data_IF_390658843220
#
_entry.id   IF_390658843220
#
_cell.length_a   1.000
_cell.length_b   1.000
_cell.length_c   1.000
_cell.angle_alpha   90.00
_cell.angle_beta   90.00
_cell.angle_gamma   90.00
#
_symmetry.space_group_name_H-M   'P 1'
#
loop_
_entity.id
_entity.type
_entity.pdbx_description
1 polymer ?
#
# COMPACT_ATOMS: atom_id res chain seq x y z
N UNK A 1 26.11 4.72 1.30
CA UNK A 1 25.67 6.21 1.84
C UNK A 1 24.56 6.81 1.11
N UNK A 2 23.16 6.77 1.12
CA UNK A 2 22.10 7.32 0.52
C UNK A 2 21.02 7.06 0.72
N UNK A 3 20.62 6.91 1.81
CA UNK A 3 19.17 7.03 2.33
C UNK A 3 18.56 7.74 2.86
N UNK A 4 18.04 8.53 1.15
CA UNK A 4 16.85 9.38 1.38
C UNK A 4 15.58 8.96 2.07
N UNK A 5 15.59 9.19 3.19
CA UNK A 5 14.20 9.03 4.11
C UNK A 5 13.35 10.31 3.56
N UNK A 6 12.46 9.94 3.30
CA UNK A 6 11.27 10.57 2.80
C UNK A 6 10.43 11.15 3.98
N UNK A 7 11.18 11.76 4.71
CA UNK A 7 10.71 12.45 5.71
C UNK A 7 10.29 13.82 5.19
N UNK A 8 9.37 14.35 4.79
CA UNK A 8 9.06 15.66 4.48
C UNK A 8 7.55 15.92 5.45
N UNK A 9 7.78 16.67 6.58
CA UNK A 9 6.70 16.80 7.70
C UNK A 9 5.11 17.18 6.83
N UNK A 10 4.51 16.00 6.59
CA UNK A 10 3.34 15.98 6.07
C UNK A 10 3.12 15.84 4.72
N UNK A 11 4.07 15.26 3.75
CA UNK A 11 3.63 16.15 2.59
C UNK A 11 3.95 14.78 1.87
N UNK A 12 3.96 13.24 2.51
CA UNK A 12 3.84 12.09 1.88
C UNK A 12 2.74 12.03 1.35
N UNK A 13 2.61 11.88 -0.04
CA UNK A 13 1.07 11.30 -1.21
C UNK A 13 0.55 10.06 0.02
N UNK A 14 1.34 9.31 0.31
CA UNK A 14 0.58 8.35 1.69
C UNK A 14 -0.20 9.10 2.85
N UNK A 15 -0.10 10.06 3.50
CA UNK A 15 -0.48 10.52 4.33
C UNK A 15 -1.69 11.42 3.40
N UNK A 16 -1.84 12.12 2.62
CA UNK A 16 -2.92 12.61 2.03
C UNK A 16 -4.06 11.12 1.44
N UNK A 17 -4.00 10.20 1.47
CA UNK A 17 -4.42 9.36 0.87
C UNK A 17 -5.06 8.59 2.08
N UNK A 18 -4.59 8.36 3.01
CA UNK A 18 -4.81 8.05 4.26
C UNK A 18 -6.04 8.65 4.80
N UNK A 19 -5.73 10.05 5.03
CA UNK A 19 -6.59 11.20 5.89
C UNK A 19 -8.14 10.96 5.02
N UNK A 20 -8.37 11.00 3.68
CA UNK A 20 -9.32 11.29 2.36
C UNK A 20 -9.61 9.20 2.71
N UNK A 21 -8.89 8.59 3.12
CA UNK A 21 -9.67 6.98 3.29
C UNK A 21 -10.83 7.29 4.70
N UNK A 22 -9.98 8.00 5.59
CA UNK A 22 -10.43 8.02 6.91
C UNK A 22 -11.89 9.02 6.87
N UNK A 23 -11.68 9.65 6.16
CA UNK A 23 -12.76 10.82 6.02
C UNK A 23 -14.20 10.22 4.79
N UNK A 24 -13.81 9.04 4.29
CA UNK A 24 -14.70 8.05 3.73
C UNK A 24 -14.90 6.95 4.58
N UNK A 25 -14.61 6.57 6.52
CA UNK A 25 -14.71 5.95 7.19
C UNK A 25 -14.51 4.96 6.84
N UNK A 26 -13.24 4.58 6.00
CA UNK A 26 -12.74 3.10 5.48
C UNK A 26 -11.66 2.73 6.76
N UNK A 27 -12.02 1.16 6.62
CA UNK A 27 -10.60 0.44 7.59
C UNK A 27 -9.48 0.13 6.82
N UNK A 28 -7.98 1.17 7.77
CA UNK A 28 -6.97 1.02 6.81
C UNK A 28 -6.02 0.20 7.54
N UNK A 29 -5.42 -1.03 6.98
CA UNK A 29 -4.39 -1.44 7.51
C UNK A 29 -2.55 -0.50 6.64
N UNK A 30 -1.68 -0.46 7.29
CA UNK A 30 -0.65 0.06 6.66
C UNK A 30 0.48 -0.63 6.94
N UNK A 31 1.33 -1.00 6.03
CA UNK A 31 2.97 -1.31 6.29
C UNK A 31 3.75 -0.34 5.31
N UNK A 32 4.79 -0.03 6.12
CA UNK A 32 5.92 0.28 5.37
C UNK A 32 7.09 -0.31 6.73
N UNK A 33 8.12 -0.45 5.89
CA UNK A 33 9.52 -1.48 5.87
C UNK A 33 10.02 -0.23 6.77
N UNK A 34 10.20 0.87 6.85
CA UNK A 34 10.65 1.92 7.07
C UNK A 34 10.24 3.06 7.61
N UNK A 35 9.31 3.61 7.31
CA UNK A 35 8.79 4.72 8.17
C UNK A 35 7.48 3.98 8.80
N UNK A 36 7.15 2.98 9.47
CA UNK A 36 5.61 2.60 10.67
C UNK A 36 5.43 3.34 11.09
N UNK A 37 7.11 3.69 12.15
CA UNK A 37 6.90 4.28 13.50
C UNK A 37 6.52 5.66 13.34
N UNK A 38 6.60 6.29 11.69
CA UNK A 38 6.42 7.50 11.38
C UNK A 38 5.19 7.81 11.35
N UNK A 39 4.61 6.68 11.07
CA UNK A 39 2.99 6.88 10.50
C UNK A 39 2.31 7.04 11.95
N UNK A 40 2.91 5.79 12.59
CA UNK A 40 2.68 5.90 13.85
C UNK A 40 1.95 7.34 15.15
N UNK A 41 3.08 7.76 14.30
CA UNK A 41 3.24 9.61 15.37
C UNK A 41 2.43 10.11 15.18
N UNK A 42 1.59 9.85 13.60
CA UNK A 42 0.58 11.27 12.70
C UNK A 42 -0.70 10.29 12.99
N UNK A 43 -1.17 9.04 12.41
CA UNK A 43 -2.18 8.32 12.79
C UNK A 43 -2.31 7.80 14.07
N UNK A 44 -2.01 7.22 14.88
CA UNK A 44 -1.55 6.67 16.22
C UNK A 44 -2.62 5.54 15.94
N UNK A 45 -4.08 5.54 16.83
CA UNK A 45 -4.87 4.37 16.55
C UNK A 45 -6.35 4.65 15.69
N UNK A 46 -6.25 5.59 14.55
CA UNK A 46 -6.29 5.74 13.62
C UNK A 46 -6.63 4.96 12.36
N UNK A 47 -5.54 4.11 12.53
CA UNK A 47 -5.57 3.08 11.73
C UNK A 47 -5.00 1.99 12.26
N UNK A 48 -4.63 0.62 11.71
CA UNK A 48 -3.90 -0.01 11.93
C UNK A 48 -2.77 -0.88 11.23
N UNK A 49 -1.76 -1.16 11.54
CA UNK A 49 -0.09 -1.38 10.93
C UNK A 49 0.35 -2.69 11.41
N UNK A 50 0.24 -3.23 9.73
CA UNK A 50 0.74 -4.71 9.84
C UNK A 50 2.11 -4.88 10.06
N UNK A 51 2.96 -6.23 10.67
CA UNK A 51 4.05 -6.26 10.72
C UNK A 51 4.87 -6.69 8.99
N UNK A 52 3.80 -6.86 8.31
CA UNK A 52 4.64 -7.25 7.00
C UNK A 52 3.39 -7.17 5.72
N UNK A 53 3.79 -6.63 4.48
CA UNK A 53 3.04 -6.79 3.08
C UNK A 53 2.49 -7.52 3.07
N UNK A 54 2.71 -8.80 3.07
CA UNK A 54 1.22 -10.20 3.22
C UNK A 54 -0.03 -10.13 4.28
N UNK A 55 0.80 -9.51 5.89
CA UNK A 55 -0.20 -9.27 6.60
C UNK A 55 -1.10 -8.14 6.27
N UNK A 56 -0.54 -7.03 5.88
CA UNK A 56 -0.81 -5.75 5.18
C UNK A 56 -2.30 -6.06 4.33
N UNK A 57 -2.17 -7.00 3.42
CA UNK A 57 -3.55 -7.40 2.20
C UNK A 57 -3.92 -8.37 2.39
N UNK A 58 -3.65 -8.90 4.08
CA UNK A 58 -4.87 -10.33 4.55
C UNK A 58 -6.06 -9.78 4.56
N UNK A 59 -6.90 -10.26 4.18
CA UNK A 59 -8.42 -9.75 4.34
C UNK A 59 -9.04 -8.52 3.78
N UNK A 60 -8.10 -7.66 3.21
CA UNK A 60 -8.31 -6.38 2.43
C UNK A 60 -9.44 -6.66 1.04
N UNK A 61 -10.02 -5.63 0.77
CA UNK A 61 -10.53 -5.43 -0.34
C UNK A 61 -10.05 -4.63 -1.26
N UNK A 62 -9.01 -4.02 -1.14
CA UNK A 62 -8.57 -3.02 -1.83
C UNK A 62 -7.05 -2.80 -1.20
N UNK A 63 -5.65 -3.08 -2.17
CA UNK A 63 -4.33 -3.19 -1.95
C UNK A 63 -4.20 -1.45 -2.60
N UNK A 64 -3.32 -0.54 -2.15
CA UNK A 64 -2.71 0.75 -2.61
C UNK A 64 -1.38 0.80 -2.19
N UNK A 65 -0.77 0.90 -3.81
CA UNK A 65 0.93 1.00 -3.01
C UNK A 65 1.19 2.11 -3.98
N UNK A 66 1.96 2.92 -2.43
CA UNK A 66 2.40 4.53 -2.53
C UNK A 66 3.20 4.54 -2.60
N UNK A 67 4.07 3.63 -2.26
CA UNK A 67 6.10 3.47 -2.25
C UNK A 67 6.74 2.72 -3.43
N UNK A 68 7.65 2.73 -3.36
CA UNK A 68 8.48 1.63 -4.63
C UNK A 68 9.51 0.70 -3.59
N UNK A 69 9.26 0.50 -2.13
CA UNK A 69 10.31 -0.26 -1.60
C UNK A 69 10.67 -1.79 -1.87
N UNK A 70 11.69 -2.35 -2.07
CA UNK A 70 11.91 -3.75 -2.39
C UNK A 70 11.37 -4.81 -2.13
N UNK A 71 10.85 -4.67 -0.84
CA UNK A 71 9.56 -5.56 0.31
C UNK A 71 8.59 -6.06 -0.40
N UNK A 72 8.28 -4.66 -1.19
CA UNK A 72 6.59 -4.53 -1.94
C UNK A 72 6.75 -5.44 -3.09
N UNK A 73 7.80 -5.78 -3.87
CA UNK A 73 7.69 -6.25 -5.33
C UNK A 73 8.24 -8.00 -4.73
N UNK A 74 8.26 -8.50 -3.65
CA UNK A 74 8.14 -9.39 -2.71
C UNK A 74 7.16 -10.19 -2.86
N UNK A 75 6.13 -9.39 -3.04
CA UNK A 75 4.58 -10.01 -3.15
C UNK A 75 4.36 -10.18 -5.12
N UNK A 76 3.79 -11.28 -4.82
CA UNK A 76 3.34 -11.47 -6.42
C UNK A 76 1.73 -12.05 -6.52
N UNK A 77 1.32 -11.66 -7.63
CA UNK A 77 -0.33 -11.78 -8.74
C UNK A 77 -0.46 -12.93 -7.27
N UNK A 78 -0.32 -14.03 -6.91
CA UNK A 78 -0.86 -14.77 -6.83
C UNK A 78 -1.21 -14.59 -5.05
N UNK A 79 -0.16 -13.35 -4.67
CA UNK A 79 -0.54 -13.16 -2.80
C UNK A 79 -1.60 -12.89 -2.82
N UNK A 80 -1.89 -11.30 -3.52
CA UNK A 80 -3.27 -10.79 -3.52
C UNK A 80 -4.37 -11.37 -3.69
N UNK A 81 -4.23 -12.10 -5.14
CA UNK A 81 -5.53 -13.34 -5.08
C UNK A 81 -5.72 -14.56 -3.96
N UNK A 82 -4.63 -14.62 -3.31
CA UNK A 82 -5.28 -15.46 -1.98
C UNK A 82 -5.00 -14.82 -1.05
N UNK A 83 -4.80 -13.92 -0.47
CA UNK A 83 -5.01 -12.90 0.57
C UNK A 83 -6.18 -12.26 0.95
N UNK A 84 -6.32 -11.80 -0.54
CA UNK A 84 -7.50 -10.27 -0.22
C UNK A 84 -8.86 -11.18 -0.46
N UNK A 85 -9.57 -10.30 0.12
CA UNK A 85 -10.98 -10.96 0.04
C UNK A 85 -11.39 -10.47 -0.80
N UNK A 86 -11.43 -9.29 -1.69
CA UNK A 86 -11.95 -8.92 -2.93
C UNK A 86 -9.96 -8.09 -3.55
N UNK A 87 -9.58 -9.02 -4.45
CA UNK A 87 -8.35 -8.36 -4.63
C UNK A 87 -8.43 -7.30 -5.90
N UNK A 88 -8.76 -6.15 -5.11
CA UNK A 88 -8.27 -4.78 -6.30
C UNK A 88 -6.90 -4.27 -5.78
N UNK A 89 -6.01 -3.94 -6.90
CA UNK A 89 -4.49 -3.55 -6.66
C UNK A 89 -4.05 -2.26 -7.26
N UNK A 90 -4.18 -1.11 -6.61
CA UNK A 90 -3.78 0.08 -7.21
C UNK A 90 -2.37 0.30 -6.82
N UNK A 91 -1.80 0.37 -8.18
CA UNK A 91 -0.03 0.94 -7.77
C UNK A 91 -0.06 1.89 -8.65
N UNK A 92 0.40 3.17 -7.73
CA UNK A 92 0.61 4.51 -7.73
C UNK A 92 2.13 4.85 -7.98
N UNK A 93 3.10 3.65 -8.20
CA UNK A 93 4.91 3.64 -8.14
C UNK A 93 5.15 2.72 -9.71
N UNK A 94 4.12 1.87 -10.10
CA UNK A 94 4.65 0.95 -11.37
C UNK A 94 5.64 0.23 -11.20
N UNK A 95 5.45 -0.33 -9.63
CA UNK A 95 6.33 -1.83 -9.40
C UNK A 95 6.03 -3.08 -9.93
N UNK A 96 4.59 -2.72 -10.62
CA UNK A 96 4.16 -4.16 -10.76
C UNK A 96 3.91 -3.59 -12.86
N UNK A 97 4.26 -5.03 -13.23
CA UNK A 97 3.97 -5.14 -14.68
C UNK A 97 2.35 -5.73 -15.10
N UNK A 98 1.43 -4.95 -15.45
CA UNK A 98 0.03 -5.04 -15.42
C UNK A 98 -0.19 -6.60 -15.97
N UNK A 99 0.53 -6.90 -16.97
CA UNK A 99 0.12 -8.63 -17.64
C UNK A 99 0.22 -9.42 -16.69
N UNK A 100 1.26 -9.50 -15.37
CA UNK A 100 1.38 -10.31 -14.68
C UNK A 100 -0.27 -10.35 -13.65
N UNK A 101 -1.14 -9.55 -13.89
CA UNK A 101 -2.51 -9.94 -12.87
C UNK A 101 -3.39 -10.62 -13.34
N UNK A 102 -3.26 -11.11 -14.71
CA UNK A 102 -4.51 -11.41 -15.16
C UNK A 102 -5.33 -12.15 -14.59
N UNK A 103 -6.94 -12.03 -15.13
CA UNK A 103 -8.06 -12.34 -14.84
C UNK A 103 -8.62 -12.94 -13.33
N UNK A 104 -7.58 -12.91 -12.23
CA UNK A 104 -8.02 -13.33 -10.89
C UNK A 104 -7.72 -11.95 -10.37
N UNK A 105 -7.33 -10.59 -10.86
CA UNK A 105 -6.95 -9.52 -9.78
C UNK A 105 -7.06 -8.18 -10.68
N UNK A 106 -7.97 -7.44 -10.38
CA UNK A 106 -8.32 -6.08 -10.62
C UNK A 106 -7.04 -5.19 -10.31
N UNK A 107 -6.48 -4.92 -11.03
CA UNK A 107 -5.21 -4.51 -11.42
C UNK A 107 -5.13 -2.57 -12.45
N UNK A 108 -5.17 -1.99 -11.71
CA UNK A 108 -4.87 -0.23 -12.10
C UNK A 108 -3.33 0.38 -12.05
N UNK A 109 -2.87 0.73 -12.96
CA UNK A 109 -1.58 1.67 -12.48
C UNK A 109 -1.89 2.64 -12.76
N UNK A 110 -1.50 3.95 -12.28
CA UNK A 110 -1.89 5.57 -12.53
C UNK A 110 -0.63 6.17 -13.84
N UNK A 111 -1.42 6.59 -14.74
CA UNK A 111 -0.53 7.05 -15.90
C UNK A 111 -0.64 6.05 -17.00
N UNK A 112 -1.20 4.98 -16.82
CA UNK A 112 -1.39 4.03 -18.41
C UNK A 112 -2.39 5.21 -19.15
N UNK A 113 -1.69 5.56 -19.78
CA UNK A 113 -2.83 6.58 -20.84
C UNK A 113 -1.86 6.78 -21.88
#
# INVERSE_FOLDING_TARGET
MGSRSCYDGGKAVSIKIINQLLEEEANIIAYDPVATNNAKKIFKDRIEYAPSATKCISGADCCMIVTEWDKLKELKPEDFSKHMRNPIVIDGRRIYNPSDFKDKVKFVAIGLG
#
